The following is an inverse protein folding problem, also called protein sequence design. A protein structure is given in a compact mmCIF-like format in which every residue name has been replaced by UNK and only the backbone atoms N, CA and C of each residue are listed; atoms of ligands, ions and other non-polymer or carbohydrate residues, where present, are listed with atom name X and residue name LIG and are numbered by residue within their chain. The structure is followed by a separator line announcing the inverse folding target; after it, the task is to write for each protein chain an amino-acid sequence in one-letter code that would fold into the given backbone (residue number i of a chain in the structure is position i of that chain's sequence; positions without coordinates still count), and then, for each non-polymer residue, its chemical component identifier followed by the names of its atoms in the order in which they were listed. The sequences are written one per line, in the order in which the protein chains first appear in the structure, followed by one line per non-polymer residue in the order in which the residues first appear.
data_IF_048016790869
#
_entry.id   IF_048016790869
#
_cell.length_a   1.000
_cell.length_b   1.000
_cell.length_c   1.000
_cell.angle_alpha   90.00
_cell.angle_beta   90.00
_cell.angle_gamma   90.00
#
_symmetry.space_group_name_H-M   'P 1'
#
loop_
_entity.id
_entity.type
_entity.pdbx_description
1 polymer ?
#
# COMPACT_ATOMS: atom_id res chain seq x y z
N UNK A 1 -13.71 12.24 -33.57
CA UNK A 1 -15.40 11.31 -33.05
C UNK A 1 -14.38 10.56 -31.83
N UNK A 2 -14.65 10.59 -30.49
CA UNK A 2 -13.85 9.60 -29.23
C UNK A 2 -14.59 8.61 -28.91
N UNK A 3 -14.15 7.68 -28.96
CA UNK A 3 -14.79 6.65 -28.87
C UNK A 3 -14.21 6.45 -27.54
N UNK A 4 -15.94 6.48 -26.44
CA UNK A 4 -15.60 6.53 -24.94
C UNK A 4 -15.40 4.78 -24.63
N UNK A 5 -14.53 4.79 -23.93
CA UNK A 5 -14.32 3.11 -23.60
C UNK A 5 -15.71 3.16 -22.26
N UNK A 6 -16.38 2.00 -23.01
CA UNK A 6 -17.00 1.88 -21.39
C UNK A 6 -16.90 1.32 -19.99
N UNK A 7 -17.06 1.87 -19.43
CA UNK A 7 -17.13 1.23 -17.61
C UNK A 7 -17.79 0.09 -18.26
N UNK A 8 -17.25 -1.04 -17.89
CA UNK A 8 -17.25 -2.28 -17.29
C UNK A 8 -18.03 -2.57 -15.87
N UNK A 9 -19.43 -2.65 -15.93
CA UNK A 9 -19.74 -3.26 -14.59
C UNK A 9 -19.36 -5.14 -14.79
N UNK A 10 -18.03 -5.19 -13.98
CA UNK A 10 -17.73 -6.93 -13.38
C UNK A 10 -17.83 -7.05 -11.93
N UNK A 11 -18.29 -7.41 -11.47
CA UNK A 11 -18.53 -8.28 -10.36
C UNK A 11 -17.50 -9.65 -10.55
N UNK A 12 -16.48 -9.76 -9.61
CA UNK A 12 -16.48 -11.02 -10.04
C UNK A 12 -14.70 -11.32 -9.87
N UNK A 13 -13.82 -11.02 -8.58
CA UNK A 13 -12.54 -12.06 -8.02
C UNK A 13 -12.91 -11.90 -6.68
N UNK A 14 -13.33 -13.26 -5.92
CA UNK A 14 -13.38 -13.34 -4.97
C UNK A 14 -12.07 -13.73 -4.04
N UNK A 15 -11.33 -12.52 -3.68
CA UNK A 15 -10.42 -12.31 -2.51
C UNK A 15 -10.48 -12.76 -1.64
N UNK A 16 -9.59 -13.01 -0.36
CA UNK A 16 -10.39 -12.91 1.05
C UNK A 16 -10.74 -11.56 1.50
N UNK A 17 -12.13 -11.51 2.13
CA UNK A 17 -12.72 -10.58 2.79
C UNK A 17 -11.60 -9.89 3.57
N UNK A 18 -11.12 -8.53 3.53
CA UNK A 18 -10.68 -7.81 4.79
C UNK A 18 -11.05 -6.36 4.84
N UNK A 19 -10.13 -5.84 5.80
CA UNK A 19 -10.76 -4.49 6.19
C UNK A 19 -10.33 -3.62 4.63
N UNK A 20 -9.68 -3.94 4.05
CA UNK A 20 -8.73 -3.46 3.10
C UNK A 20 -9.97 -4.03 1.80
N UNK A 21 -10.21 -4.81 1.56
CA UNK A 21 -11.43 -4.79 0.44
C UNK A 21 -12.66 -4.45 0.80
N UNK A 22 -13.16 -4.59 2.14
CA UNK A 22 -14.67 -4.00 2.42
C UNK A 22 -14.14 -2.41 2.04
N UNK A 23 -13.03 -1.60 2.72
CA UNK A 23 -12.80 -0.42 2.31
C UNK A 23 -13.21 0.36 1.14
N UNK A 24 -12.69 -0.96 0.02
CA UNK A 24 -12.35 -0.60 -1.44
C UNK A 24 -13.85 -0.74 -2.07
N UNK A 25 -14.26 -1.54 -0.97
CA UNK A 25 -15.54 -2.19 -2.41
C UNK A 25 -16.48 -0.61 -1.58
N UNK A 26 -16.63 -0.33 -0.64
CA UNK A 26 -17.58 1.14 0.14
C UNK A 26 -16.97 2.34 -0.34
N UNK A 27 -16.10 1.78 -1.04
CA UNK A 27 -15.44 2.95 -1.23
C UNK A 27 -16.33 3.68 -3.24
N UNK A 28 -16.66 2.03 -3.68
CA UNK A 28 -16.51 1.95 -5.14
C UNK A 28 -15.34 2.47 -6.14
N UNK A 29 -14.07 1.27 -5.16
CA UNK A 29 -12.67 1.43 -5.81
C UNK A 29 -12.68 0.53 -6.92
N UNK A 30 -11.84 0.32 -7.77
CA UNK A 30 -11.74 -1.15 -8.52
C UNK A 30 -10.49 -1.73 -8.12
N UNK A 31 -10.18 -2.75 -8.06
CA UNK A 31 -9.21 -3.94 -7.73
C UNK A 31 -9.12 -5.15 -8.07
N UNK A 32 -8.03 -5.49 -8.12
CA UNK A 32 -7.87 -7.00 -8.73
C UNK A 32 -7.38 -7.89 -7.47
N UNK A 33 -8.30 -8.95 -6.93
CA UNK A 33 -7.23 -9.49 -5.67
C UNK A 33 -6.66 -10.74 -6.35
N UNK A 34 -5.33 -10.78 -5.72
CA UNK A 34 -4.22 -11.78 -5.66
C UNK A 34 -3.77 -12.75 -4.70
N UNK A 35 -3.95 -14.10 -4.39
CA UNK A 35 -3.92 -14.53 -3.94
C UNK A 35 -2.48 -15.38 -3.75
N UNK A 36 -1.62 -15.61 -3.15
CA UNK A 36 -0.12 -16.21 -2.83
C UNK A 36 0.22 -17.14 -1.78
N UNK A 37 0.72 -17.98 -2.05
CA UNK A 37 1.69 -19.04 -0.77
C UNK A 37 2.45 -18.21 0.32
N UNK A 38 2.43 -18.01 1.15
CA UNK A 38 3.12 -17.55 1.69
C UNK A 38 4.05 -18.31 2.96
N UNK A 39 5.07 -18.02 2.30
CA UNK A 39 6.05 -19.12 3.52
C UNK A 39 6.67 -17.99 4.46
N UNK A 40 6.02 -18.89 5.78
CA UNK A 40 6.02 -18.62 7.03
C UNK A 40 7.56 -18.50 7.86
N UNK A 41 8.57 -18.94 6.67
CA UNK A 41 10.17 -18.94 7.31
C UNK A 41 10.04 -17.34 6.44
N UNK A 42 9.46 -16.94 5.46
CA UNK A 42 9.78 -15.65 4.97
C UNK A 42 9.63 -14.49 5.84
N UNK A 43 10.66 -13.89 6.29
CA UNK A 43 10.72 -12.55 6.32
C UNK A 43 9.92 -11.01 5.89
N UNK A 44 10.89 -10.97 3.81
CA UNK A 44 11.03 -10.26 2.88
C UNK A 44 9.26 -10.72 2.50
N UNK A 45 8.03 -10.16 2.82
CA UNK A 45 7.17 -10.66 2.71
C UNK A 45 6.79 -9.77 1.17
N UNK A 46 7.44 -8.18 0.69
CA UNK A 46 6.94 -7.70 -0.37
C UNK A 46 8.02 -8.64 -1.57
N UNK A 47 9.36 -8.72 -1.59
CA UNK A 47 9.85 -9.35 -2.77
C UNK A 47 9.24 -11.11 -2.80
N UNK A 48 8.38 -11.56 -2.03
CA UNK A 48 7.69 -13.09 -1.63
C UNK A 48 6.96 -12.73 -2.35
N UNK A 49 6.05 -11.70 -2.52
CA UNK A 49 4.86 -11.67 -3.10
C UNK A 49 5.25 -11.43 -4.49
N UNK A 50 6.21 -10.54 -4.92
CA UNK A 50 6.70 -10.45 -6.58
C UNK A 50 6.86 -11.74 -6.92
N UNK A 51 7.82 -12.24 -6.14
CA UNK A 51 8.21 -13.86 -6.95
C UNK A 51 7.17 -14.66 -7.29
N UNK A 52 6.28 -15.12 -5.54
CA UNK A 52 4.98 -15.89 -6.27
C UNK A 52 3.76 -15.67 -7.19
N UNK A 53 3.90 -14.31 -7.04
CA UNK A 53 2.91 -13.35 -8.63
C UNK A 53 3.63 -13.37 -9.49
N UNK A 54 4.76 -13.52 -9.85
CA UNK A 54 5.37 -13.58 -11.07
C UNK A 54 5.36 -11.95 -11.71
N UNK A 55 5.56 -11.00 -10.72
CA UNK A 55 5.11 -9.65 -11.29
C UNK A 55 7.01 -9.30 -10.76
N UNK A 56 6.65 -8.01 -12.12
CA UNK A 56 8.08 -7.05 -11.24
C UNK A 56 7.87 -6.20 -9.86
N UNK A 57 8.90 -6.37 -9.14
CA UNK A 57 9.17 -6.02 -7.61
C UNK A 57 9.04 -4.42 -7.56
N UNK A 58 9.57 -3.48 -8.85
CA UNK A 58 8.75 -2.36 -9.02
C UNK A 58 7.63 -2.03 -9.29
N UNK A 59 6.82 -3.09 -9.32
CA UNK A 59 5.54 -2.72 -9.24
C UNK A 59 4.90 -2.95 -7.83
N UNK A 60 5.39 -3.93 -7.06
CA UNK A 60 5.08 -3.94 -5.37
C UNK A 60 5.43 -3.19 -4.60
N UNK A 61 4.32 -2.84 -4.25
CA UNK A 61 4.58 -1.55 -2.68
C UNK A 61 4.58 -1.93 -1.51
N UNK A 62 5.29 -1.82 -0.49
CA UNK A 62 5.11 -1.53 0.93
C UNK A 62 4.72 -0.77 1.77
N UNK A 63 3.47 -1.05 2.58
CA UNK A 63 3.25 0.18 3.49
C UNK A 63 4.19 0.39 4.95
N UNK A 64 4.43 1.20 4.97
CA UNK A 64 5.56 1.53 6.06
C UNK A 64 5.11 2.50 6.97
N UNK A 65 4.99 2.30 8.81
CA UNK A 65 4.52 3.66 9.50
C UNK A 65 5.90 4.22 9.99
N UNK A 66 5.76 5.43 10.34
CA UNK A 66 6.83 6.43 10.60
C UNK A 66 6.42 6.90 11.81
N UNK A 67 7.08 7.32 13.03
CA UNK A 67 6.57 7.89 13.99
C UNK A 67 7.41 9.42 14.01
N UNK A 68 7.06 10.53 14.20
CA UNK A 68 7.70 11.86 14.34
C UNK A 68 6.90 12.92 15.27
N UNK A 69 7.51 13.93 14.89
CA UNK A 69 7.12 14.74 15.99
C UNK A 69 5.68 15.72 15.90
N UNK A 70 5.01 15.50 14.64
CA UNK A 70 3.55 15.73 14.22
C UNK A 70 2.81 14.57 14.37
N UNK A 71 3.33 13.63 14.97
CA UNK A 71 2.58 12.17 15.07
C UNK A 71 2.97 11.29 13.53
N UNK A 72 2.20 10.02 13.65
CA UNK A 72 2.10 9.00 13.31
C UNK A 72 1.69 9.20 11.21
N UNK A 73 2.64 8.55 10.58
CA UNK A 73 2.61 8.80 9.32
C UNK A 73 2.55 7.44 8.40
N UNK A 74 2.18 7.37 7.18
CA UNK A 74 2.17 6.34 6.21
C UNK A 74 3.39 6.88 5.01
N UNK A 75 4.27 5.91 5.05
CA UNK A 75 4.72 5.92 3.62
C UNK A 75 4.73 4.64 2.69
N UNK A 76 4.50 4.70 1.48
CA UNK A 76 4.21 3.95 0.75
C UNK A 76 4.87 3.91 -0.56
N UNK A 77 6.31 2.99 -0.37
CA UNK A 77 7.35 2.74 -1.34
C UNK A 77 7.65 1.39 -2.01
N UNK A 78 8.19 1.18 -3.62
CA UNK A 78 8.62 0.30 -3.94
C UNK A 78 9.01 -1.03 -3.17
N UNK A 79 9.25 -2.57 -2.86
CA UNK A 79 9.80 -3.12 -2.59
C UNK A 79 11.28 -2.97 -2.71
N UNK A 80 11.47 -3.02 -3.88
CA UNK A 80 12.69 -3.30 -4.54
C UNK A 80 13.89 -1.47 -3.79
N UNK A 81 13.09 -0.83 -3.16
CA UNK A 81 13.20 0.58 -2.46
C UNK A 81 13.34 0.66 -1.13
N UNK A 82 14.15 1.49 -0.37
CA UNK A 82 13.75 1.94 1.01
C UNK A 82 13.33 3.08 0.92
N UNK A 83 12.94 3.26 2.11
CA UNK A 83 11.49 4.57 2.47
C UNK A 83 12.79 5.92 3.14
N UNK A 84 13.47 7.10 2.25
CA UNK A 84 13.44 8.20 3.40
C UNK A 84 12.66 8.47 4.25
N UNK A 85 13.07 8.01 5.24
CA UNK A 85 12.12 8.48 6.39
C UNK A 85 12.42 10.31 6.52
N UNK A 86 13.46 10.78 6.21
CA UNK A 86 13.37 12.22 6.50
C UNK A 86 12.77 12.82 5.01
N UNK A 87 12.78 12.36 4.04
CA UNK A 87 11.60 13.42 3.12
C UNK A 87 10.18 12.96 3.40
N UNK A 88 10.19 11.73 3.97
CA UNK A 88 8.59 11.36 4.16
C UNK A 88 8.08 12.80 5.54
N UNK A 89 8.88 13.03 6.21
CA UNK A 89 9.14 13.39 7.73
C UNK A 89 8.60 14.81 7.19
N UNK A 90 9.68 15.38 6.10
CA UNK A 90 9.15 16.57 5.62
C UNK A 90 8.07 16.53 4.83
N UNK A 91 7.46 15.85 3.84
CA UNK A 91 6.53 15.81 3.57
C UNK A 91 5.03 16.32 4.17
N UNK A 92 5.03 15.78 5.23
CA UNK A 92 4.36 15.24 6.63
C UNK A 92 4.54 16.66 7.50
N UNK A 93 5.38 17.59 7.06
CA UNK A 93 5.53 18.73 7.84
C UNK A 93 6.35 18.33 9.15
N UNK A 94 6.89 17.46 9.31
CA UNK A 94 7.80 17.40 10.71
C UNK A 94 9.39 17.19 10.97
N UNK A 95 9.99 17.83 11.89
CA UNK A 95 11.12 17.99 11.66
C UNK A 95 12.10 16.58 11.95
N UNK A 96 11.35 15.90 12.96
CA UNK A 96 12.18 14.67 13.13
C UNK A 96 11.64 13.31 13.11
N UNK A 97 11.76 12.38 12.72
CA UNK A 97 11.36 10.88 12.34
C UNK A 97 11.89 9.91 12.71
N UNK A 98 11.23 8.43 13.05
CA UNK A 98 11.62 7.25 13.00
C UNK A 98 11.29 6.23 12.54
N UNK A 99 11.57 5.31 12.19
CA UNK A 99 10.43 4.17 12.14
C UNK A 99 9.73 3.84 13.03
N UNK A 100 7.86 3.75 12.87
CA UNK A 100 7.18 3.47 14.10
C UNK A 100 7.64 1.98 14.61
N UNK A 101 7.64 1.83 15.67
CA UNK A 101 7.65 0.61 16.51
C UNK A 101 6.65 -0.71 16.03
N UNK A 102 7.03 -1.68 16.01
CA UNK A 102 6.07 -2.64 15.65
C UNK A 102 4.91 -2.98 15.62
N UNK A 103 5.01 -3.10 17.20
CA UNK A 103 3.73 -2.91 18.20
C UNK A 103 2.60 -1.97 17.91
N UNK A 104 3.49 -0.64 17.70
CA UNK A 104 1.99 0.45 17.13
C UNK A 104 2.17 0.90 16.00
N UNK A 105 2.75 0.21 14.91
CA UNK A 105 2.31 -0.07 13.46
C UNK A 105 0.79 -1.06 13.33
N UNK A 106 0.72 -2.21 14.44
CA UNK A 106 -0.25 -3.55 13.94
C UNK A 106 -1.48 -2.39 14.77
N UNK A 107 -1.23 -1.86 16.17
CA UNK A 107 -2.14 -1.64 16.92
C UNK A 107 -2.97 -0.34 16.40
N UNK A 108 -2.21 0.59 15.70
CA UNK A 108 -2.60 1.55 14.81
C UNK A 108 -3.23 1.59 13.18
N UNK A 109 -2.79 0.01 12.82
CA UNK A 109 -3.51 -0.10 11.59
C UNK A 109 -4.19 -0.83 11.66
N UNK A 110 -4.70 -1.82 12.70
CA UNK A 110 -5.28 -3.14 12.38
C UNK A 110 -4.67 -4.04 12.00
N UNK A 111 -3.93 -3.86 11.15
CA UNK A 111 -2.81 -5.10 10.74
C UNK A 111 -1.92 -5.89 11.35
N UNK A 112 -1.11 -6.96 10.82
CA UNK A 112 0.07 -7.28 11.25
C UNK A 112 1.24 -6.73 10.26
N UNK A 113 2.69 -6.83 10.76
CA UNK A 113 3.73 -6.95 10.11
C UNK A 113 3.78 -7.49 8.96
N UNK A 114 4.05 -7.62 7.76
CA UNK A 114 3.97 -8.62 6.36
C UNK A 114 3.04 -8.45 6.19
N UNK A 115 1.60 -7.79 6.79
CA UNK A 115 -0.17 -7.54 5.84
C UNK A 115 -0.57 -6.69 6.18
N UNK A 116 0.12 -5.47 6.65
CA UNK A 116 -0.12 -4.10 6.90
C UNK A 116 -0.60 -3.17 5.31
N UNK A 117 -1.81 -3.53 4.92
CA UNK A 117 -2.22 -2.68 3.97
C UNK A 117 -2.49 -0.94 4.07
N UNK A 118 -2.16 -0.47 3.20
CA UNK A 118 -2.30 1.47 3.00
C UNK A 118 -3.94 1.72 3.23
N UNK A 119 -4.92 0.55 3.22
CA UNK A 119 -6.44 0.93 3.06
C UNK A 119 -6.97 0.16 4.17
N UNK A 120 -8.14 0.59 4.46
CA UNK A 120 -8.97 -0.01 5.65
C UNK A 120 -8.29 -0.55 6.92
N UNK A 121 -7.47 0.82 7.16
CA UNK A 121 -6.76 0.86 8.54
C UNK A 121 -7.36 1.49 9.83
N UNK A 122 -7.37 0.81 10.95
CA UNK A 122 -7.81 1.15 11.88
C UNK A 122 -7.77 2.67 12.37
N UNK A 123 -7.01 3.50 11.93
CA UNK A 123 -6.52 4.57 11.91
C UNK A 123 -5.94 5.68 10.76
N UNK A 124 -6.70 6.56 10.37
CA UNK A 124 -6.87 7.14 9.25
C UNK A 124 -5.63 7.93 9.63
N UNK A 125 -4.52 7.75 8.85
CA UNK A 125 -3.20 8.61 8.81
C UNK A 125 -2.79 9.32 7.57
N UNK A 126 -1.94 10.60 7.67
CA UNK A 126 -1.56 10.91 6.74
C UNK A 126 -0.60 9.79 6.15
N UNK A 127 -0.68 10.03 4.57
CA UNK A 127 0.02 9.07 4.00
C UNK A 127 0.29 9.69 2.82
N UNK A 128 1.53 9.16 2.14
CA UNK A 128 2.35 9.48 1.01
C UNK A 128 3.19 7.99 0.11
N UNK A 129 2.48 8.38 -1.33
CA UNK A 129 2.86 7.48 -2.14
C UNK A 129 3.91 7.81 -2.99
N UNK A 130 5.06 7.13 -2.49
CA UNK A 130 6.13 7.75 -3.64
C UNK A 130 5.25 7.68 -5.40
N UNK A 131 6.03 8.44 -5.77
CA UNK A 131 5.80 8.80 -7.13
C UNK A 131 6.17 8.07 -8.41
N UNK A 132 6.53 6.93 -7.93
CA UNK A 132 7.60 5.97 -9.01
C UNK A 132 6.19 5.25 -9.29
N UNK A 133 5.06 5.32 -8.17
CA UNK A 133 3.97 4.65 -8.34
C UNK A 133 3.03 4.69 -9.27
N UNK A 134 3.00 6.05 -9.87
CA UNK A 134 2.37 6.39 -11.10
C UNK A 134 2.89 6.58 -12.39
N UNK A 135 4.21 5.49 -12.07
CA UNK A 135 4.79 5.31 -13.73
C UNK A 135 3.82 3.69 -14.40
N UNK A 136 3.07 3.14 -13.23
CA UNK A 136 2.35 2.44 -13.79
C UNK A 136 0.82 2.46 -14.22
N UNK A 137 0.06 1.58 -15.10
CA UNK A 137 -1.28 1.09 -15.39
C UNK A 137 -1.66 1.13 -13.66
N UNK A 138 -1.09 0.03 -12.96
CA UNK A 138 -1.49 -1.03 -12.13
C UNK A 138 0.04 -1.12 -10.72
N UNK A 139 -0.65 -1.12 -9.66
CA UNK A 139 0.61 -1.39 -8.72
C UNK A 139 0.02 -2.25 -7.47
N UNK A 140 0.83 -2.76 -6.87
CA UNK A 140 -0.04 -4.07 -5.91
C UNK A 140 0.58 -3.52 -4.94
N UNK A 141 -0.25 -3.78 -3.56
CA UNK A 141 -0.51 -3.39 -2.44
C UNK A 141 -0.78 -4.55 -1.30
N UNK A 142 -0.72 -4.62 0.07
CA UNK A 142 -1.04 -5.69 0.40
C UNK A 142 -3.00 -5.43 0.65
N UNK A 143 -3.28 -6.57 0.66
CA UNK A 143 -4.83 -7.00 0.70
C UNK A 143 -5.03 -6.77 2.12
N UNK A 144 -4.22 -6.66 3.20
CA UNK A 144 -4.47 -6.75 4.71
C UNK A 144 -4.34 -7.92 5.67
N UNK A 145 -3.20 -9.03 4.62
CA UNK A 145 -3.06 -10.18 5.58
C UNK A 145 -1.93 -10.74 4.43
N UNK A 146 -1.09 -11.26 5.38
CA UNK A 146 -0.09 -12.45 4.23
C UNK A 146 -0.77 -13.07 3.04
N UNK A 147 0.18 -13.63 1.98
CA UNK A 147 -0.31 -14.38 1.46
C UNK A 147 -1.51 -13.48 0.27
N UNK A 148 -1.82 -12.17 0.47
CA UNK A 148 -2.64 -11.87 -0.03
C UNK A 148 -2.28 -10.15 -0.60
N UNK A 149 -2.42 -9.63 -1.66
CA UNK A 149 -2.31 -8.49 -2.34
C UNK A 149 -3.66 -8.47 -3.04
N UNK A 150 -3.38 -6.73 -3.24
CA UNK A 150 -4.50 -6.16 -4.53
C UNK A 150 -3.69 -5.57 -5.46
N UNK A 151 -4.00 -5.44 -6.33
CA UNK A 151 -3.63 -4.73 -7.95
C UNK A 151 -4.52 -3.75 -7.90
N UNK A 152 -4.56 -2.54 -8.22
CA UNK A 152 -5.11 -0.97 -8.20
C UNK A 152 -4.00 0.22 -8.60
N UNK A 153 -5.21 0.59 -9.44
CA UNK A 153 -4.61 2.09 -10.17
C UNK A 153 -4.04 2.73 -9.19
N UNK A 154 -2.34 3.68 -9.24
CA UNK A 154 -2.39 4.81 -8.07
C UNK A 154 -2.93 5.45 -7.77
N UNK A 155 -3.76 6.31 -8.47
CA UNK A 155 -4.75 7.29 -8.23
C UNK A 155 -5.84 7.02 -7.42
N UNK A 156 -6.36 5.72 -7.87
CA UNK A 156 -7.59 5.17 -6.60
C UNK A 156 -6.64 4.57 -5.37
N UNK A 157 -5.69 4.22 -5.22
CA UNK A 157 -5.04 4.33 -4.05
C UNK A 157 -5.12 5.72 -3.38
N UNK A 158 -4.48 6.36 -4.23
CA UNK A 158 -4.37 7.97 -3.60
C UNK A 158 -5.31 8.23 -2.88
N UNK A 159 -6.88 8.16 -4.12
CA UNK A 159 -8.19 8.75 -3.36
C UNK A 159 -8.49 8.22 -2.35
N UNK A 160 -8.46 6.81 -2.53
CA UNK A 160 -8.63 5.61 -1.07
C UNK A 160 -8.28 5.70 0.53
N UNK A 161 -7.09 6.64 0.11
CA UNK A 161 -6.12 7.06 1.39
C UNK A 161 -6.00 8.35 1.39
N UNK A 162 -6.75 9.42 0.91
CA UNK A 162 -6.47 10.55 0.48
C UNK A 162 -5.52 11.04 1.16
N UNK A 163 -4.42 10.20 0.39
CA UNK A 163 -2.76 10.34 0.71
C UNK A 163 -2.61 11.73 -0.86
N UNK A 164 -1.15 11.85 -0.38
CA UNK A 164 -0.56 12.21 -1.42
C UNK A 164 0.54 11.81 -2.20
N UNK A 165 1.34 12.49 -3.25
CA UNK A 165 2.25 12.09 -4.18
C UNK A 165 3.84 12.93 -4.04
N UNK A 166 4.78 11.92 -3.52
CA UNK A 166 5.82 12.40 -3.09
C UNK A 166 6.72 12.04 -3.64
N UNK A 167 8.05 12.48 -3.66
CA UNK A 167 9.33 11.55 -3.88
C UNK A 167 9.57 11.33 -2.21
N UNK A 168 9.67 10.08 -1.96
CA UNK A 168 9.76 9.55 -0.40
C UNK A 168 11.35 8.13 -0.42
N UNK A 169 10.79 7.58 -1.59
CA UNK A 169 12.35 6.29 -1.67
C UNK A 169 13.58 7.25 -1.97
N UNK A 170 14.97 5.86 -1.04
CA UNK A 170 16.29 5.84 -1.66
C UNK A 170 16.36 4.22 -2.28
N UNK A 171 17.48 4.62 -3.08
CA UNK A 171 17.39 3.40 -3.83
C UNK A 171 18.99 2.31 -3.18
#
# INVERSE_FOLDING_TARGET
MAKKAGRASGSGASGPSTAATVALERAGISYTPHVYVHDAASSDFGAEAARELGVDPSRVFKTLMIDTDQGLGIGIVAVRDQLDVKALAGELGAKKAAMADKAVAERKSGYVVGGISPVGQKTRLPTVVDETAFGFDTIFVSGGRRGFDIEIAPDDLLAATAGRRASIRRS
#
